data_IF_630219688116
#
_entry.id   IF_630219688116
#
_cell.length_a   1.000
_cell.length_b   1.000
_cell.length_c   1.000
_cell.angle_alpha   90.00
_cell.angle_beta   90.00
_cell.angle_gamma   90.00
#
_symmetry.space_group_name_H-M   'P 1'
#
loop_
_entity.id
_entity.type
_entity.pdbx_description
1 polymer ?
#
# COMPACT_ATOMS: atom_id res chain seq x y z
N UNK A 1 13.99 11.52 -29.98
CA UNK A 1 13.98 12.64 -28.80
C UNK A 1 12.52 11.76 -27.99
N UNK A 2 13.18 11.39 -26.60
CA UNK A 2 11.86 10.76 -25.32
C UNK A 2 10.85 11.65 -25.81
N UNK A 3 9.68 11.13 -25.93
CA UNK A 3 8.73 11.53 -25.80
C UNK A 3 8.22 12.27 -24.35
N UNK A 4 7.34 13.34 -24.39
CA UNK A 4 6.84 14.04 -23.36
C UNK A 4 6.41 13.11 -21.98
N UNK A 5 5.55 12.04 -22.94
CA UNK A 5 5.59 11.02 -21.69
C UNK A 5 6.46 10.30 -21.17
N UNK A 6 7.31 9.79 -21.76
CA UNK A 6 8.53 9.13 -20.85
C UNK A 6 9.40 10.05 -20.12
N UNK A 7 9.30 11.13 -20.50
CA UNK A 7 10.01 12.38 -19.30
C UNK A 7 8.97 12.60 -18.35
N UNK A 8 7.99 12.67 -18.09
CA UNK A 8 6.95 12.99 -16.76
C UNK A 8 6.67 11.26 -16.29
N UNK A 9 7.03 9.99 -16.83
CA UNK A 9 6.80 9.07 -15.77
C UNK A 9 8.73 8.67 -15.06
N UNK A 10 9.44 9.22 -15.89
CA UNK A 10 11.08 9.46 -15.06
C UNK A 10 10.91 10.55 -14.35
N UNK A 11 10.31 11.96 -14.12
CA UNK A 11 9.85 13.05 -13.02
C UNK A 11 8.88 12.71 -12.16
N UNK A 12 8.36 11.60 -12.35
CA UNK A 12 6.95 11.29 -11.56
C UNK A 12 8.12 10.47 -10.69
N UNK A 13 9.14 9.19 -11.52
CA UNK A 13 9.79 8.14 -10.76
C UNK A 13 10.60 8.66 -9.82
N UNK A 14 11.34 9.92 -10.03
CA UNK A 14 12.09 10.56 -9.66
C UNK A 14 11.65 11.04 -8.04
N UNK A 15 10.74 11.64 -8.16
CA UNK A 15 10.07 12.23 -6.84
C UNK A 15 8.82 11.83 -5.99
N UNK A 16 8.30 10.71 -6.23
CA UNK A 16 7.35 10.34 -6.06
C UNK A 16 7.31 9.81 -4.53
N UNK A 17 8.36 9.47 -3.94
CA UNK A 17 8.58 8.91 -2.72
C UNK A 17 8.28 10.27 -1.98
N UNK A 18 9.33 11.45 -1.78
CA UNK A 18 8.76 12.37 -1.40
C UNK A 18 7.93 13.15 -1.69
N UNK A 19 7.28 13.17 -2.71
CA UNK A 19 5.76 13.66 -2.52
C UNK A 19 4.94 12.80 -1.71
N UNK A 20 5.27 11.42 -1.66
CA UNK A 20 3.99 10.66 -0.36
C UNK A 20 5.11 11.02 1.06
N UNK A 21 6.17 11.35 1.13
CA UNK A 21 6.60 11.83 2.27
C UNK A 21 5.74 13.09 2.73
N UNK A 22 5.98 14.38 2.13
CA UNK A 22 5.46 15.49 2.47
C UNK A 22 3.57 15.48 2.38
N UNK A 23 3.05 14.53 1.68
CA UNK A 23 1.58 13.97 1.75
C UNK A 23 1.36 13.64 2.94
N UNK A 24 2.03 12.60 3.29
CA UNK A 24 1.68 11.46 4.43
C UNK A 24 2.02 12.23 5.72
N UNK A 25 2.98 13.26 5.72
CA UNK A 25 3.60 14.12 7.15
C UNK A 25 1.77 15.53 7.18
N UNK A 26 1.47 15.73 6.08
CA UNK A 26 0.66 17.02 5.92
C UNK A 26 -0.72 16.41 5.91
N UNK A 27 -1.05 15.29 5.52
CA UNK A 27 -2.61 14.66 6.00
C UNK A 27 -2.22 13.52 6.96
N UNK A 28 -1.48 13.09 7.75
CA UNK A 28 -1.30 12.54 8.88
C UNK A 28 -1.77 13.23 9.78
N UNK A 29 -1.48 14.81 9.97
CA UNK A 29 -0.91 15.86 11.04
C UNK A 29 -2.38 16.51 10.57
N UNK A 30 -3.22 16.32 9.31
CA UNK A 30 -4.56 16.90 8.96
C UNK A 30 -5.53 16.03 9.77
N UNK A 31 -5.09 14.57 9.38
CA UNK A 31 -6.24 13.20 9.84
C UNK A 31 -6.38 13.62 11.96
N UNK A 32 -4.81 13.56 12.12
CA UNK A 32 -4.83 13.72 13.78
C UNK A 32 -5.71 15.02 14.29
N UNK A 33 -5.82 16.35 13.88
CA UNK A 33 -6.39 17.45 14.12
C UNK A 33 -8.05 16.86 13.90
N UNK A 34 -8.06 16.51 12.84
CA UNK A 34 -9.75 15.91 12.24
C UNK A 34 -10.20 14.64 12.97
N UNK A 35 -9.48 14.01 13.72
CA UNK A 35 -10.32 12.95 14.53
C UNK A 35 -11.53 12.93 15.92
N UNK A 36 -11.16 14.32 16.14
CA UNK A 36 -11.84 14.22 17.24
C UNK A 36 -13.27 14.97 16.70
N UNK A 37 -13.30 14.94 15.62
CA UNK A 37 -14.35 15.82 14.79
C UNK A 37 -15.55 14.55 14.38
N UNK A 38 -14.51 13.67 13.52
CA UNK A 38 -14.90 12.44 13.07
C UNK A 38 -15.54 11.15 13.57
N UNK A 39 -16.91 10.87 13.17
CA UNK A 39 -16.90 9.16 13.49
C UNK A 39 -15.53 8.04 13.33
N UNK A 40 -15.66 7.58 14.52
CA UNK A 40 -14.44 7.23 14.76
C UNK A 40 -13.64 5.62 13.35
N UNK A 41 -14.73 5.59 12.62
CA UNK A 41 -14.73 4.45 11.75
C UNK A 41 -14.23 5.46 10.45
N UNK A 42 -14.65 6.85 10.16
CA UNK A 42 -14.31 7.16 9.17
C UNK A 42 -12.88 8.16 9.61
N UNK A 43 -12.43 8.40 10.75
CA UNK A 43 -11.30 8.85 11.38
C UNK A 43 -9.98 7.85 11.06
N UNK A 44 -10.46 6.55 11.18
CA UNK A 44 -9.27 5.54 11.05
C UNK A 44 -9.16 4.83 9.56
N UNK A 45 -10.67 5.23 8.56
CA UNK A 45 -9.81 4.81 7.07
C UNK A 45 -9.40 6.55 6.94
N UNK A 46 -9.57 7.50 6.90
CA UNK A 46 -8.72 8.68 6.79
C UNK A 46 -7.21 8.44 6.88
N UNK A 47 -6.85 7.70 8.17
CA UNK A 47 -5.44 7.34 8.66
C UNK A 47 -4.76 6.55 7.94
N UNK A 48 -5.50 5.59 7.19
CA UNK A 48 -5.10 4.88 6.32
C UNK A 48 -4.14 5.37 5.15
N UNK A 49 -4.92 6.57 4.31
CA UNK A 49 -3.70 6.97 3.43
C UNK A 49 -2.63 7.82 3.80
N UNK A 50 -2.38 8.57 4.64
CA UNK A 50 -0.93 8.71 4.87
C UNK A 50 0.14 8.10 5.87
N UNK A 51 -0.62 6.75 6.57
CA UNK A 51 0.24 5.22 6.88
C UNK A 51 0.29 4.99 5.47
N UNK A 52 -0.29 4.69 5.02
CA UNK A 52 0.53 3.75 3.71
C UNK A 52 1.70 5.18 2.47
N UNK A 53 1.16 6.29 2.74
CA UNK A 53 2.43 6.97 2.18
C UNK A 53 3.66 7.12 2.88
N UNK A 54 3.55 7.16 4.54
CA UNK A 54 4.65 7.13 5.07
C UNK A 54 5.44 5.39 5.22
N UNK A 55 4.35 4.38 4.96
CA UNK A 55 4.88 3.15 4.75
C UNK A 55 5.66 2.56 3.67
N UNK A 56 4.94 3.73 2.02
CA UNK A 56 5.89 3.21 1.03
C UNK A 56 7.21 4.50 0.87
N UNK A 57 7.07 5.79 1.65
CA UNK A 57 8.66 5.63 2.28
C UNK A 57 9.45 4.85 2.45
N UNK A 58 9.41 4.67 3.91
CA UNK A 58 10.30 3.48 4.39
C UNK A 58 10.68 2.30 3.02
N UNK A 59 9.33 1.63 2.53
CA UNK A 59 9.86 0.61 1.50
C UNK A 59 10.71 1.20 0.32
N UNK A 60 10.54 2.28 -0.25
CA UNK A 60 10.62 3.14 -1.64
C UNK A 60 11.52 3.99 -1.29
N UNK A 61 12.25 4.87 -0.43
CA UNK A 61 13.22 5.33 -0.02
C UNK A 61 14.86 4.80 -0.61
N UNK A 62 15.37 5.31 -1.93
CA UNK A 62 16.54 4.54 -2.32
C UNK A 62 15.80 3.33 -2.96
N UNK A 63 15.02 3.17 -3.82
CA UNK A 63 14.27 1.99 -4.01
C UNK A 63 14.58 0.72 -3.41
N UNK A 64 14.65 0.67 -2.60
CA UNK A 64 14.58 -0.18 -1.32
C UNK A 64 13.89 -1.95 -1.86
N UNK A 65 12.97 -1.46 -1.41
CA UNK A 65 11.78 -2.66 -2.07
C UNK A 65 11.45 -3.39 -3.46
N UNK A 66 11.67 -2.86 -4.46
CA UNK A 66 11.54 -3.23 -5.49
C UNK A 66 13.27 -3.90 -5.64
N UNK A 67 14.37 -3.60 -5.53
CA UNK A 67 15.50 -3.82 -5.40
C UNK A 67 15.60 -5.57 -4.52
N UNK A 68 15.13 -5.37 -3.40
CA UNK A 68 15.07 -6.82 -2.49
C UNK A 68 14.53 -7.37 -3.18
N UNK A 69 13.66 -6.82 -3.42
CA UNK A 69 12.18 -8.21 -4.30
C UNK A 69 13.02 -9.00 -5.63
N UNK A 70 13.44 -8.03 -6.29
CA UNK A 70 14.80 -8.43 -7.20
C UNK A 70 15.73 -9.49 -7.27
N UNK A 71 16.74 -8.92 -6.33
CA UNK A 71 17.63 -9.87 -5.61
C UNK A 71 17.27 -11.07 -4.90
N UNK A 72 16.37 -10.46 -3.56
CA UNK A 72 16.56 -11.21 -2.52
C UNK A 72 15.69 -12.58 -2.65
N UNK A 73 14.30 -11.93 -3.29
CA UNK A 73 13.32 -12.55 -3.68
C UNK A 73 13.24 -13.26 -5.02
N UNK A 74 13.53 -12.84 -6.18
CA UNK A 74 13.82 -13.54 -7.57
C UNK A 74 15.31 -13.87 -7.77
N UNK A 75 16.13 -13.50 -7.03
CA UNK A 75 17.64 -14.27 -7.54
C UNK A 75 18.22 -13.47 -8.57
N UNK A 76 18.06 -11.99 -8.06
CA UNK A 76 18.06 -11.07 -9.51
C UNK A 76 18.06 -10.53 -10.53
N UNK A 77 16.92 -11.20 -10.88
CA UNK A 77 15.81 -10.96 -11.96
C UNK A 77 15.00 -9.50 -11.87
N UNK A 78 14.47 -8.85 -12.96
CA UNK A 78 13.84 -8.06 -12.72
C UNK A 78 12.56 -8.32 -12.52
N UNK A 79 11.90 -8.49 -11.47
CA UNK A 79 10.75 -9.58 -11.30
C UNK A 79 9.38 -8.11 -11.54
N UNK A 80 10.18 -6.88 -10.78
CA UNK A 80 9.37 -5.35 -10.48
C UNK A 80 10.07 -4.61 -11.29
N UNK A 81 9.60 -3.74 -11.76
CA UNK A 81 9.77 -2.41 -12.55
C UNK A 81 9.62 -1.04 -11.55
N UNK A 82 10.15 -0.09 -11.95
CA UNK A 82 9.91 1.03 -11.59
C UNK A 82 8.28 1.78 -12.01
N UNK A 83 8.30 0.86 -13.13
CA UNK A 83 6.40 0.99 -13.68
C UNK A 83 5.29 0.52 -12.76
N UNK A 84 5.70 -0.60 -12.72
CA UNK A 84 4.99 -1.79 -11.73
C UNK A 84 5.08 -1.02 -10.33
N UNK A 85 5.71 -0.34 -9.81
CA UNK A 85 5.58 0.43 -8.36
C UNK A 85 5.18 1.31 -8.52
N UNK A 86 5.06 2.32 -9.70
CA UNK A 86 4.53 3.50 -9.48
C UNK A 86 2.91 2.83 -9.76
N UNK A 87 2.28 2.34 -10.43
CA UNK A 87 1.33 1.97 -10.95
C UNK A 87 0.67 1.27 -9.70
N UNK A 88 1.06 0.40 -9.03
CA UNK A 88 0.89 -0.38 -7.32
C UNK A 88 0.62 0.88 -6.38
N UNK A 89 1.17 1.44 -6.29
CA UNK A 89 1.64 2.71 -5.57
C UNK A 89 0.31 4.09 -5.53
N UNK A 90 0.63 4.97 -6.78
CA UNK A 90 -0.04 5.58 -7.18
C UNK A 90 -1.30 5.46 -7.44
N UNK A 91 -2.09 4.98 -8.76
CA UNK A 91 -3.37 4.53 -8.84
C UNK A 91 -3.95 3.48 -7.44
N UNK A 92 -3.34 2.49 -7.58
CA UNK A 92 -3.38 1.37 -6.51
C UNK A 92 -3.68 1.77 -5.42
N UNK A 93 -2.69 2.02 -4.47
CA UNK A 93 -2.87 2.11 -3.08
C UNK A 93 -4.00 3.25 -3.31
N UNK A 94 -3.50 4.09 -3.40
CA UNK A 94 -4.05 5.65 -2.88
C UNK A 94 -5.19 5.75 -4.34
N UNK A 95 -5.81 5.14 -4.98
CA UNK A 95 -6.72 5.65 -5.41
C UNK A 95 -8.28 4.09 -4.32
N UNK A 96 -7.87 2.96 -4.18
CA UNK A 96 -8.17 2.37 -3.11
C UNK A 96 -8.77 3.18 -1.76
N UNK A 97 -7.32 3.60 -1.16
CA UNK A 97 -8.11 4.63 0.06
C UNK A 97 -8.44 5.12 -0.27
N UNK A 98 -8.73 6.08 -1.43
CA UNK A 98 -9.76 7.21 -1.34
C UNK A 98 -10.80 6.96 -1.62
N UNK A 99 -10.93 5.50 -2.58
CA UNK A 99 -12.64 4.83 -3.02
C UNK A 99 -12.97 4.42 -1.30
N UNK A 100 -12.16 3.84 -0.78
CA UNK A 100 -12.37 3.20 0.74
C UNK A 100 -13.13 4.44 1.94
N UNK A 101 -12.16 5.62 1.51
CA UNK A 101 -12.85 6.36 2.50
C UNK A 101 -14.33 7.10 1.74
N UNK A 102 -14.60 7.56 0.13
CA UNK A 102 -15.91 8.03 0.05
C UNK A 102 -16.85 6.87 0.05
N UNK A 103 -16.11 5.68 -0.40
CA UNK A 103 -17.37 4.49 -0.05
C UNK A 103 -17.69 4.30 1.90
N UNK A 104 -17.23 4.78 2.59
CA UNK A 104 -17.13 5.17 3.62
C UNK A 104 -18.58 6.02 4.41
N UNK A 105 -18.13 7.34 3.45
CA UNK A 105 -18.54 8.47 3.86
C UNK A 105 -19.97 8.45 2.92
N UNK A 106 -19.83 8.20 1.65
CA UNK A 106 -21.33 8.30 0.97
C UNK A 106 -22.20 7.01 1.16
N UNK A 107 -21.72 6.18 1.58
CA UNK A 107 -22.83 4.74 1.39
C UNK A 107 -22.86 4.18 2.60
N UNK A 108 -21.64 3.59 3.37
CA UNK A 108 -21.92 3.06 4.99
C UNK A 108 -20.17 2.65 5.34
N UNK A 109 -20.14 3.10 6.45
CA UNK A 109 -18.98 2.98 7.21
C UNK A 109 -18.00 1.69 6.73
N UNK A 110 -19.12 0.58 6.86
CA UNK A 110 -17.91 -0.54 6.39
C UNK A 110 -17.17 -0.33 5.05
N UNK A 111 -17.75 0.21 4.40
CA UNK A 111 -16.94 0.02 2.96
C UNK A 111 -15.77 0.62 3.16
N UNK A 112 -15.03 1.48 4.54
CA UNK A 112 -13.91 1.92 4.50
C UNK A 112 -13.25 0.61 4.73
N UNK A 113 -13.69 -0.42 5.09
CA UNK A 113 -12.73 -1.43 5.51
C UNK A 113 -11.89 -2.44 4.63
N UNK A 114 -12.06 -1.64 2.99
CA UNK A 114 -11.50 -2.10 2.20
C UNK A 114 -10.21 -1.53 2.05
N UNK A 115 -9.78 -0.48 2.96
CA UNK A 115 -8.39 0.06 3.30
C UNK A 115 -8.00 -0.53 4.24
N UNK A 116 -8.51 -0.69 5.54
CA UNK A 116 -8.05 -1.61 6.40
C UNK A 116 -7.72 -2.75 6.31
N UNK A 117 -8.54 -3.79 5.68
CA UNK A 117 -7.84 -4.99 4.93
C UNK A 117 -6.63 -5.17 3.89
N UNK A 118 -6.48 -4.19 2.87
CA UNK A 118 -5.31 -3.91 2.57
C UNK A 118 -3.99 -3.71 3.47
N UNK A 119 -4.27 -2.58 4.43
CA UNK A 119 -3.38 -2.48 5.69
C UNK A 119 -2.72 -3.60 6.40
N UNK A 120 -4.16 -4.50 6.60
CA UNK A 120 -3.38 -5.76 7.64
C UNK A 120 -2.95 -7.19 6.64
N UNK A 121 -3.43 -7.20 5.36
CA UNK A 121 -3.03 -8.38 4.49
C UNK A 121 -1.32 -7.54 4.15
N UNK A 122 -1.07 -6.74 3.76
CA UNK A 122 0.30 -6.05 3.55
C UNK A 122 0.87 -6.26 4.34
N UNK A 123 0.63 -5.82 5.67
CA UNK A 123 1.03 -6.17 7.27
C UNK A 123 1.71 -7.35 7.09
N UNK A 124 0.96 -8.21 7.08
CA UNK A 124 1.17 -10.01 7.08
C UNK A 124 2.35 -10.42 6.41
N UNK A 125 1.37 -10.23 5.21
CA UNK A 125 2.91 -10.01 3.59
C UNK A 125 4.08 -9.90 4.14
N UNK A 126 4.18 -8.53 4.69
CA UNK A 126 6.07 -7.90 5.00
C UNK A 126 6.18 -8.98 6.48
N UNK A 127 5.81 -9.30 7.39
CA UNK A 127 6.05 -9.88 8.42
C UNK A 127 6.25 -11.97 8.28
N UNK A 128 5.25 -11.99 7.02
CA UNK A 128 5.68 -13.33 6.86
C UNK A 128 6.93 -13.73 5.48
N UNK A 129 7.31 -12.70 4.98
CA UNK A 129 8.23 -12.36 4.21
C UNK A 129 9.68 -12.71 5.23
N UNK A 130 9.32 -11.64 6.15
CA UNK A 130 10.98 -11.69 7.39
C UNK A 130 10.96 -12.50 8.06
N UNK A 131 9.72 -13.55 8.19
CA UNK A 131 10.29 -14.75 8.64
C UNK A 131 10.78 -15.37 8.00
N UNK A 132 10.16 -15.78 6.83
CA UNK A 132 10.72 -16.54 5.74
C UNK A 132 12.02 -16.75 5.44
N UNK A 133 12.71 -15.44 5.07
CA UNK A 133 14.43 -15.39 4.95
C UNK A 133 15.00 -14.98 5.40
N UNK A 134 14.48 -15.01 7.11
CA UNK A 134 15.36 -14.33 8.34
C UNK A 134 15.83 -13.14 7.91
N UNK A 135 15.15 -12.41 7.67
CA UNK A 135 15.78 -11.06 7.61
C UNK A 135 14.88 -9.77 7.30
N UNK A 136 15.03 -9.00 7.52
CA UNK A 136 14.29 -7.48 7.56
C UNK A 136 14.22 -7.28 5.63
N UNK A 137 13.30 -6.93 5.47
CA UNK A 137 12.31 -6.43 4.28
C UNK A 137 12.03 -5.09 4.04
N UNK A 138 11.87 -3.68 3.57
CA UNK A 138 11.70 -2.43 3.53
C UNK A 138 9.92 -2.65 3.65
N UNK A 139 9.49 -2.17 4.23
CA UNK A 139 8.21 -2.18 4.85
C UNK A 139 8.05 -2.54 5.85
N UNK A 140 8.76 -3.42 6.79
CA UNK A 140 8.19 -3.67 7.95
C UNK A 140 8.13 -3.00 9.18
N UNK A 141 8.83 -2.27 9.30
CA UNK A 141 8.59 -1.45 10.40
C UNK A 141 7.21 -0.95 10.91
N UNK A 142 6.96 0.03 9.46
CA UNK A 142 5.74 0.89 9.22
C UNK A 142 4.36 -0.33 9.08
N UNK A 143 4.86 -1.72 8.39
CA UNK A 143 3.79 -2.67 8.60
C UNK A 143 3.47 -3.11 10.11
N UNK A 144 4.11 -3.13 11.03
CA UNK A 144 4.15 -3.52 11.98
C UNK A 144 3.36 -2.49 13.48
N UNK A 145 4.25 -0.95 12.74
CA UNK A 145 3.99 0.10 13.95
C UNK A 145 2.69 1.14 13.45
N UNK A 146 2.39 0.83 12.33
CA UNK A 146 1.40 1.89 11.64
C UNK A 146 0.28 0.58 11.00
N UNK A 147 0.24 -0.37 10.17
CA UNK A 147 -0.40 -0.97 9.36
C UNK A 147 -1.53 -2.08 10.50
N UNK A 148 -0.71 -3.11 11.37
CA UNK A 148 -1.18 -3.43 11.83
C UNK A 148 -2.17 -2.79 13.02
N UNK A 149 -1.43 -2.06 13.68
CA UNK A 149 -2.27 -0.80 14.71
C UNK A 149 -3.18 -0.43 14.36
N UNK A 150 -3.67 0.84 13.59
CA UNK A 150 -4.58 1.17 12.34
C UNK A 150 -5.61 0.24 11.60
N UNK A 151 -5.38 -0.81 11.13
CA UNK A 151 -5.83 -1.47 10.22
C UNK A 151 -6.69 -2.60 11.05
N UNK A 152 -5.85 -3.01 12.06
CA UNK A 152 -6.61 -3.92 13.49
C UNK A 152 -7.42 -3.32 14.23
N UNK A 153 -7.33 -1.63 14.17
CA UNK A 153 -8.16 -0.95 15.01
C UNK A 153 -9.84 -0.78 14.09
N UNK A 154 -9.18 -0.29 12.79
CA UNK A 154 -10.42 -0.37 11.58
C UNK A 154 -11.37 -1.14 11.84
N UNK A 155 -10.58 -2.86 11.99
CA UNK A 155 -11.91 -3.74 11.28
C UNK A 155 -12.53 -4.42 13.22
N UNK A 156 -12.01 -3.98 13.92
CA UNK A 156 -12.57 -3.99 15.23
C UNK A 156 -13.59 -3.26 15.38
N UNK A 157 -13.28 -1.29 15.12
CA UNK A 157 -14.49 -0.71 15.86
C UNK A 157 -15.05 -0.18 14.57
N UNK A 158 -14.93 -0.29 13.06
CA UNK A 158 -16.16 -0.30 12.22
C UNK A 158 -17.43 -0.88 12.11
N UNK A 159 -18.38 -0.51 12.72
CA UNK A 159 -19.57 -1.16 12.28
C UNK A 159 -19.85 -1.78 10.67
N UNK A 160 -19.56 -2.97 10.78
CA UNK A 160 -19.91 -3.59 9.19
C UNK A 160 -20.56 -4.99 9.25
N UNK A 161 -21.50 -5.54 8.28
CA UNK A 161 -21.88 -6.62 7.60
C UNK A 161 -21.14 -7.30 7.21
N UNK A 162 -21.14 -8.47 7.09
CA UNK A 162 -20.42 -9.76 6.34
C UNK A 162 -20.19 -9.11 5.17
N UNK A 163 -21.00 -9.11 4.63
CA UNK A 163 -20.72 -8.42 2.96
C UNK A 163 -19.48 -7.40 2.48
N UNK A 164 -19.49 -6.60 3.39
CA UNK A 164 -18.30 -5.31 3.63
C UNK A 164 -17.28 -6.01 4.15
N UNK A 165 -16.73 -7.25 4.69
CA UNK A 165 -16.28 -7.96 5.26
C UNK A 165 -15.46 -8.41 4.55
N UNK A 166 -16.43 -9.37 3.56
CA UNK A 166 -15.72 -10.21 2.58
C UNK A 166 -15.43 -9.12 1.60
N UNK A 167 -15.62 -8.16 0.65
CA UNK A 167 -15.50 -7.16 -0.26
C UNK A 167 -14.08 -6.62 0.05
N UNK A 168 -14.14 -6.28 1.39
CA UNK A 168 -12.44 -5.99 1.89
C UNK A 168 -11.70 -7.02 2.03
N UNK A 169 -11.79 -7.98 2.22
CA UNK A 169 -11.15 -8.84 2.37
C UNK A 169 -10.45 -9.35 0.87
N UNK A 170 -11.51 -9.69 0.39
CA UNK A 170 -11.87 -9.82 -1.05
C UNK A 170 -10.97 -9.34 -2.18
N UNK A 171 -10.80 -7.88 -1.98
CA UNK A 171 -10.10 -6.93 -3.02
C UNK A 171 -8.99 -6.75 -2.81
N UNK A 172 -8.73 -7.04 -1.01
CA UNK A 172 -6.67 -6.55 -0.02
C UNK A 172 -6.57 -8.43 -1.01
N UNK A 173 -6.87 -9.42 -0.76
CA UNK A 173 -6.29 -10.53 -1.12
C UNK A 173 -6.14 -10.52 -2.71
N UNK A 174 -6.89 -9.87 -3.32
CA UNK A 174 -6.91 -9.68 -5.47
C UNK A 174 -5.46 -8.89 -5.54
N UNK A 175 -5.44 -7.97 -4.93
CA UNK A 175 -4.77 -6.78 -5.65
C UNK A 175 -3.28 -7.37 -5.01
N UNK A 176 -2.86 -8.60 -3.65
CA UNK A 176 -1.59 -8.83 -3.37
C UNK A 176 -1.59 -9.83 -4.25
N UNK A 177 -2.75 -10.78 -4.98
CA UNK A 177 -2.40 -11.96 -5.95
C UNK A 177 -2.23 -11.22 -7.30
N UNK A 178 -2.61 -10.17 -7.57
CA UNK A 178 -2.06 -9.84 -9.11
C UNK A 178 -0.69 -9.16 -8.98
N UNK A 179 -0.57 -8.48 -7.64
CA UNK A 179 1.46 -7.98 -8.01
C UNK A 179 2.13 -9.45 -7.78
N UNK A 180 1.89 -10.53 -6.93
CA UNK A 180 2.69 -11.40 -6.86
C UNK A 180 2.74 -12.38 -7.97
N UNK A 181 2.01 -12.33 -9.19
CA UNK A 181 1.38 -13.15 -10.38
C UNK A 181 2.12 -12.24 -11.20
N UNK A 182 2.11 -10.70 -11.18
CA UNK A 182 2.68 -10.24 -11.91
C UNK A 182 4.52 -10.14 -12.08
N UNK A 183 4.78 -10.36 -10.90
CA UNK A 183 6.18 -10.65 -10.29
C UNK A 183 6.52 -12.14 -10.98
N UNK A 184 5.54 -12.48 -10.48
CA UNK A 184 5.78 -14.26 -10.96
C UNK A 184 6.61 -14.48 -12.31
N UNK A 185 5.23 -13.82 -13.15
CA UNK A 185 5.11 -13.56 -14.39
C UNK A 185 6.30 -13.04 -15.23
N UNK A 186 6.74 -12.05 -14.73
CA UNK A 186 8.03 -11.71 -15.59
C UNK A 186 9.71 -12.01 -14.68
N UNK A 187 9.45 -12.67 -13.58
CA UNK A 187 10.55 -12.92 -13.40
C UNK A 187 11.17 -14.29 -14.43
N UNK A 188 9.47 -14.86 -14.68
CA UNK A 188 10.02 -16.52 -15.86
C UNK A 188 10.23 -15.60 -16.75
N UNK A 189 10.13 -14.58 -17.35
CA UNK A 189 10.07 -14.25 -18.54
C UNK A 189 11.51 -13.89 -18.83
N UNK A 190 11.97 -13.04 -17.65
CA UNK A 190 13.62 -12.59 -17.14
C UNK A 190 14.11 -13.95 -17.24
N UNK A 191 14.13 -15.00 -16.91
CA UNK A 191 14.71 -16.08 -16.88
C UNK A 191 15.14 -16.99 -18.20
N UNK A 192 13.79 -17.07 -19.10
CA UNK A 192 13.99 -17.79 -20.14
C UNK A 192 13.51 -16.25 -21.56
N UNK A 193 14.69 -15.57 -21.73
CA UNK A 193 14.53 -14.45 -22.51
C UNK A 193 14.17 -14.79 -24.12
#
# INVERSE_FOLDING_TARGET
>A
MPDVASRLVDRIAAHWVAAALASGVIFGLSALVLQPLLPAAIGLVLLAGPAYMLHQVEEHAGDRFRRFVNERVFGGVEALTTTDVLVINLPGVWGINLAALYGAVLAAPGWGLAAAYLMVVNAVSHIAMAVRLKAYNPGLVTAILLFLPIGGLALFRTPAGIGEHLAGLGIALAIHAAIALNALRRARKARNP
#
